data_IF_770724900338
#
_entry.id   IF_770724900338
#
_cell.length_a   1.000
_cell.length_b   1.000
_cell.length_c   1.000
_cell.angle_alpha   90.00
_cell.angle_beta   90.00
_cell.angle_gamma   90.00
#
_symmetry.space_group_name_H-M   'P 1'
#
loop_
_entity.id
_entity.type
_entity.pdbx_description
1 polymer ?
#
# COMPACT_ATOMS: atom_id res chain seq x y z
N UNK A 1 -9.04 13.62 3.56
CA UNK A 1 -9.34 12.47 4.51
C UNK A 1 -7.88 11.26 4.32
N UNK A 2 -7.32 11.11 5.62
CA UNK A 2 -6.67 10.08 5.75
C UNK A 2 -6.59 8.89 4.88
N UNK A 3 -5.69 7.99 4.39
CA UNK A 3 -5.91 6.80 4.09
C UNK A 3 -6.48 5.97 5.20
N UNK A 4 -7.42 4.94 5.36
CA UNK A 4 -7.99 4.20 6.58
C UNK A 4 -6.43 4.10 6.86
N UNK A 5 -6.26 3.94 8.19
CA UNK A 5 -5.68 3.60 9.27
C UNK A 5 -6.11 1.91 9.03
N UNK A 6 -4.88 1.01 9.17
CA UNK A 6 -5.69 -0.51 8.84
C UNK A 6 -7.56 -1.13 9.10
N UNK A 7 -7.75 -1.02 8.36
CA UNK A 7 -9.23 -1.29 8.14
C UNK A 7 -9.62 -3.04 9.05
N UNK A 8 -10.18 -2.25 10.07
CA UNK A 8 -10.81 -3.56 10.86
C UNK A 8 -11.92 -4.35 10.25
N UNK A 9 -11.83 -5.24 10.23
CA UNK A 9 -12.23 -6.46 9.56
C UNK A 9 -12.77 -7.43 10.52
N UNK A 10 -14.41 -7.32 11.20
CA UNK A 10 -14.47 -8.14 12.42
C UNK A 10 -15.21 -9.61 11.43
N UNK A 11 -15.59 -9.67 10.30
CA UNK A 11 -16.51 -10.53 9.43
C UNK A 11 -15.93 -11.99 8.68
N UNK A 12 -14.41 -11.38 8.44
CA UNK A 12 -13.65 -12.46 7.66
C UNK A 12 -12.91 -13.25 8.21
N UNK A 13 -13.16 -14.50 8.72
CA UNK A 13 -12.32 -15.68 9.56
C UNK A 13 -11.68 -16.50 8.70
N UNK A 14 -10.22 -16.45 8.77
CA UNK A 14 -8.93 -17.58 7.91
C UNK A 14 -8.77 -18.21 8.55
N UNK A 15 -8.99 -19.92 7.60
CA UNK A 15 -8.56 -20.92 8.23
C UNK A 15 -6.85 -21.19 7.77
N UNK A 16 -6.00 -21.16 8.66
CA UNK A 16 -4.88 -21.44 8.24
C UNK A 16 -3.77 -22.62 8.86
N UNK A 17 -3.13 -23.04 8.44
CA UNK A 17 -2.47 -23.84 8.49
C UNK A 17 -0.69 -23.81 8.78
N UNK A 18 -0.12 -24.28 9.70
CA UNK A 18 1.04 -23.76 10.38
C UNK A 18 2.14 -24.80 11.00
N UNK A 19 3.33 -25.28 10.67
CA UNK A 19 4.21 -25.77 11.21
C UNK A 19 4.73 -25.83 12.61
N UNK A 20 3.75 -26.29 13.27
CA UNK A 20 3.48 -26.31 14.51
C UNK A 20 4.26 -24.89 15.27
N UNK A 21 3.91 -23.70 14.53
CA UNK A 21 3.96 -22.28 15.45
C UNK A 21 2.26 -22.22 15.92
N UNK A 22 2.46 -21.39 17.76
CA UNK A 22 1.14 -21.56 17.89
C UNK A 22 0.91 -20.38 18.07
N UNK A 23 -0.23 -19.74 17.82
CA UNK A 23 -1.10 -18.61 17.67
C UNK A 23 -1.80 -18.27 19.29
N UNK A 24 -1.52 -16.95 19.65
CA UNK A 24 -2.52 -16.75 20.87
C UNK A 24 -3.41 -15.56 20.55
N UNK A 25 -4.37 -15.53 21.33
CA UNK A 25 -5.53 -14.46 21.30
C UNK A 25 -4.75 -12.92 22.25
N UNK A 26 -4.57 -12.37 21.19
CA UNK A 26 -3.96 -11.11 22.02
C UNK A 26 -5.52 -9.49 22.02
N UNK A 27 -4.74 -8.39 22.98
CA UNK A 27 -6.29 -7.52 23.33
C UNK A 27 -5.70 -6.94 21.67
N UNK A 28 -6.86 -5.36 21.61
CA UNK A 28 -7.03 -4.49 20.61
C UNK A 28 -5.46 -3.85 20.97
N UNK A 29 -5.30 -3.70 22.09
CA UNK A 29 -3.83 -2.63 22.47
C UNK A 29 -2.69 -3.52 22.08
N UNK A 30 -2.47 -4.84 21.93
CA UNK A 30 -1.51 -5.83 21.57
C UNK A 30 -1.47 -6.00 20.57
N UNK A 31 -2.30 -6.02 19.71
CA UNK A 31 -2.13 -5.91 18.22
C UNK A 31 -2.01 -4.07 17.92
N UNK A 32 -2.18 -3.65 17.90
CA UNK A 32 -1.89 -2.03 17.76
C UNK A 32 -0.45 -1.42 17.79
N UNK A 33 0.28 -2.43 18.98
CA UNK A 33 1.54 -2.22 19.83
C UNK A 33 2.45 -3.24 18.89
N UNK A 34 1.83 -4.20 17.68
CA UNK A 34 2.78 -5.00 16.56
C UNK A 34 2.37 -6.35 16.70
N UNK A 35 1.66 -6.69 17.73
CA UNK A 35 1.29 -8.28 17.88
C UNK A 35 0.46 -9.30 16.95
N UNK A 36 0.47 -10.52 16.54
CA UNK A 36 -0.04 -10.99 15.45
C UNK A 36 -0.32 -10.47 14.51
N UNK A 37 1.15 -10.33 13.79
CA UNK A 37 1.30 -9.66 12.13
C UNK A 37 1.56 -10.93 11.48
N UNK A 38 0.69 -10.68 10.18
CA UNK A 38 1.01 -11.64 9.03
C UNK A 38 1.11 -11.21 7.51
N UNK A 39 2.14 -11.49 6.77
CA UNK A 39 1.88 -10.93 5.21
C UNK A 39 1.15 -12.37 4.75
N UNK A 40 0.34 -12.01 3.26
CA UNK A 40 -0.76 -13.01 3.02
C UNK A 40 -0.30 -12.78 1.87
N UNK A 41 -0.20 -14.27 0.68
CA UNK A 41 0.23 -13.84 -0.40
C UNK A 41 -1.39 -13.70 -1.28
N UNK A 42 -1.33 -12.62 -2.24
CA UNK A 42 -2.18 -12.85 -3.55
C UNK A 42 -1.93 -12.84 -4.65
N UNK A 43 -2.92 -12.89 -6.10
CA UNK A 43 -2.94 -12.77 -6.97
C UNK A 43 -2.43 -11.42 -7.34
N UNK A 44 -2.19 -10.54 -6.78
CA UNK A 44 -1.71 -9.05 -6.94
C UNK A 44 -0.78 -8.41 -6.13
N UNK A 45 0.20 -9.70 -5.32
CA UNK A 45 0.88 -9.30 -4.32
C UNK A 45 0.82 -9.70 -3.17
N UNK A 46 1.09 -8.90 -1.88
CA UNK A 46 0.87 -9.20 -0.30
C UNK A 46 0.15 -8.43 0.76
N UNK A 47 -0.74 -8.83 0.69
CA UNK A 47 -1.48 -8.21 1.98
C UNK A 47 -0.62 -8.32 3.20
N UNK A 48 -0.16 -7.23 3.76
CA UNK A 48 -0.14 -7.09 5.22
C UNK A 48 -1.45 -6.59 6.00
N UNK A 49 -1.51 -8.07 7.57
CA UNK A 49 -2.93 -8.02 8.05
C UNK A 49 -2.09 -8.18 9.80
N UNK A 50 -2.88 -8.05 10.42
CA UNK A 50 -3.36 -8.58 12.31
C UNK A 50 -4.31 -9.20 12.41
N UNK A 51 -4.44 -9.99 13.49
CA UNK A 51 -5.26 -10.52 13.86
C UNK A 51 -5.38 -10.65 15.70
N UNK A 52 -6.53 -10.19 16.21
CA UNK A 52 -6.92 -10.45 17.49
C UNK A 52 -7.52 -11.85 17.70
N UNK A 53 -8.44 -12.32 17.38
CA UNK A 53 -8.49 -13.74 17.78
C UNK A 53 -8.03 -14.52 17.22
N UNK A 54 -7.38 -16.12 17.57
CA UNK A 54 -7.10 -17.31 17.22
C UNK A 54 -7.61 -18.39 18.25
N UNK A 55 -8.37 -19.27 17.13
CA UNK A 55 -8.47 -20.89 17.74
C UNK A 55 -7.69 -21.71 17.29
N UNK A 56 -7.46 -22.45 17.95
CA UNK A 56 -7.22 -23.82 16.97
C UNK A 56 -8.02 -24.76 17.05
N UNK A 57 -8.38 -25.19 15.72
CA UNK A 57 -9.63 -26.12 15.12
C UNK A 57 -9.37 -27.48 14.80
N UNK A 58 -8.12 -27.44 14.68
CA UNK A 58 -7.42 -28.96 14.62
C UNK A 58 -5.87 -29.16 14.64
N UNK A 59 -4.95 -30.22 14.24
CA UNK A 59 -4.02 -30.38 14.68
C UNK A 59 -2.81 -29.14 13.62
N UNK A 60 -2.57 -28.30 14.34
CA UNK A 60 -1.88 -27.27 13.29
C UNK A 60 -2.90 -26.17 12.68
N UNK A 61 -4.05 -26.19 12.63
CA UNK A 61 -4.65 -25.54 12.10
C UNK A 61 -5.55 -24.36 13.20
N UNK A 62 -5.49 -23.51 12.24
CA UNK A 62 -6.42 -22.45 13.63
C UNK A 62 -7.10 -21.29 12.74
N UNK A 63 -8.16 -21.17 13.43
CA UNK A 63 -9.08 -20.11 12.97
C UNK A 63 -8.60 -18.34 13.37
N UNK A 64 -8.73 -17.25 12.41
CA UNK A 64 -7.92 -16.27 12.76
C UNK A 64 -9.60 -15.17 12.52
N UNK A 65 -9.43 -14.20 13.40
CA UNK A 65 -10.45 -13.84 13.05
C UNK A 65 -9.94 -12.46 13.80
N UNK A 66 -11.43 -11.11 13.90
CA UNK A 66 -11.06 -9.43 14.15
C UNK A 66 -9.41 -9.09 13.57
N UNK A 67 -9.46 -8.73 12.01
CA UNK A 67 -8.72 -8.73 11.35
C UNK A 67 -8.40 -7.47 11.42
N UNK A 68 -7.15 -7.27 11.19
CA UNK A 68 -6.60 -5.63 10.88
C UNK A 68 -5.99 -5.90 9.72
N UNK A 69 -6.84 -4.95 8.50
CA UNK A 69 -6.65 -5.42 7.09
C UNK A 69 -5.18 -4.31 6.68
N UNK A 70 -4.74 -4.59 5.09
CA UNK A 70 -3.95 -3.18 4.43
C UNK A 70 -3.05 -2.32 5.20
N UNK A 71 -2.13 -3.14 6.05
CA UNK A 71 -1.36 -2.90 7.23
C UNK A 71 0.02 -2.20 6.09
N UNK A 72 0.37 -1.46 6.42
CA UNK A 72 1.53 -0.73 5.78
C UNK A 72 1.37 -0.29 4.52
N UNK A 73 0.22 0.12 4.52
CA UNK A 73 -0.42 0.45 3.40
C UNK A 73 -0.35 -0.29 1.89
N UNK A 74 -0.63 -2.08 2.29
CA UNK A 74 -0.67 -2.99 1.57
C UNK A 74 -2.30 -3.24 0.51
N UNK A 75 -2.49 -3.77 -0.31
CA UNK A 75 -3.94 -3.24 -0.44
C UNK A 75 -4.78 -4.26 0.03
N UNK A 76 -6.05 -4.26 0.18
CA UNK A 76 -6.85 -5.37 0.88
C UNK A 76 -7.60 -5.87 -0.24
N UNK A 77 -7.19 -7.17 -0.20
CA UNK A 77 -7.36 -8.24 -1.63
C UNK A 77 -8.19 -9.46 -1.27
N UNK A 78 -8.52 -10.66 -2.36
CA UNK A 78 -9.56 -11.77 -1.55
C UNK A 78 -8.41 -11.95 -1.56
N UNK A 79 -8.06 -13.23 -0.21
CA UNK A 79 -7.29 -14.19 0.07
C UNK A 79 -7.78 -15.95 -0.17
N UNK A 80 -7.47 -16.10 -1.33
CA UNK A 80 -7.88 -17.39 -1.99
C UNK A 80 -7.39 -18.41 -1.07
N UNK A 81 -7.68 -19.85 -0.92
CA UNK A 81 -7.72 -20.80 -0.51
C UNK A 81 -6.36 -21.24 -0.88
N UNK A 82 -5.42 -21.78 -0.29
CA UNK A 82 -3.89 -22.02 -0.57
C UNK A 82 -2.92 -21.44 -0.51
N UNK A 83 -3.13 -19.83 -0.25
CA UNK A 83 -2.32 -18.93 0.06
C UNK A 83 -1.58 -18.58 1.37
N UNK A 84 -0.11 -18.81 0.45
CA UNK A 84 1.05 -18.74 1.27
C UNK A 84 1.04 -17.36 2.71
N UNK A 85 1.19 -17.80 3.80
CA UNK A 85 1.49 -17.08 4.68
C UNK A 85 2.78 -17.07 5.10
N UNK A 86 3.18 -15.55 5.68
CA UNK A 86 4.29 -15.38 6.48
C UNK A 86 4.12 -14.76 7.57
N UNK A 87 4.39 -15.58 8.66
CA UNK A 87 4.79 -14.78 10.15
C UNK A 87 5.30 -13.57 10.18
N UNK A 88 4.83 -12.64 10.31
CA UNK A 88 6.14 -11.42 10.98
C UNK A 88 6.38 -11.06 11.97
N UNK A 89 7.30 -11.50 12.71
CA UNK A 89 8.01 -11.65 14.02
C UNK A 89 9.84 -10.87 13.44
N UNK A 90 10.20 -10.62 14.55
CA UNK A 90 11.38 -10.43 14.74
C UNK A 90 12.59 -11.01 14.33
N UNK A 91 12.23 -12.52 13.59
CA UNK A 91 13.27 -13.00 12.74
C UNK A 91 13.02 -12.58 11.25
N UNK A 92 12.22 -12.16 11.17
CA UNK A 92 11.66 -11.66 9.26
C UNK A 92 12.91 -10.90 9.33
N UNK A 93 13.93 -10.41 8.55
CA UNK A 93 15.01 -9.50 8.67
C UNK A 93 15.08 -8.81 7.07
N UNK A 94 14.88 -7.80 7.12
CA UNK A 94 14.79 -7.08 6.14
C UNK A 94 16.01 -7.27 4.96
N UNK A 95 15.79 -7.64 4.04
CA UNK A 95 17.14 -7.86 3.12
C UNK A 95 17.87 -6.37 2.90
N UNK A 96 18.92 -6.52 3.09
CA UNK A 96 19.93 -4.68 2.61
C UNK A 96 20.08 -5.19 1.12
N UNK A 97 19.23 -4.52 0.23
CA UNK A 97 19.44 -4.52 -1.42
C UNK A 97 19.89 -3.04 -1.66
N UNK A 98 21.85 -2.75 -1.98
CA UNK A 98 22.33 -2.20 -2.84
C UNK A 98 21.03 -1.29 -4.27
N UNK A 99 21.88 -0.55 -4.02
CA UNK A 99 20.52 0.62 -5.37
C UNK A 99 20.57 -0.16 -6.86
N UNK A 100 21.86 -0.71 -7.01
CA UNK A 100 22.19 -1.41 -8.32
C UNK A 100 21.31 -2.54 -8.40
N UNK A 101 21.49 -3.37 -7.07
CA UNK A 101 20.31 -4.82 -7.27
C UNK A 101 18.94 -4.37 -7.50
N UNK A 102 18.08 -3.06 -7.57
CA UNK A 102 17.29 -2.60 -8.07
C UNK A 102 17.06 -3.34 -9.59
N UNK A 103 15.87 -3.64 -9.68
CA UNK A 103 15.46 -4.33 -11.37
C UNK A 103 16.53 -4.93 -11.51
N UNK A 104 17.49 -5.63 -11.21
CA UNK A 104 17.88 -7.12 -11.82
C UNK A 104 17.35 -8.32 -11.06
N UNK A 105 17.48 -9.60 -11.60
CA UNK A 105 17.51 -10.76 -11.47
C UNK A 105 18.74 -11.23 -10.68
N UNK A 106 18.28 -11.12 -9.24
CA UNK A 106 18.77 -11.72 -8.40
C UNK A 106 18.93 -13.44 -7.84
N UNK A 107 19.92 -14.07 -7.61
CA UNK A 107 19.24 -15.54 -6.89
C UNK A 107 19.32 -15.11 -5.50
N UNK A 108 17.89 -15.23 -5.01
CA UNK A 108 17.23 -15.62 -3.98
C UNK A 108 17.73 -17.21 -3.14
N UNK A 109 17.78 -17.49 -1.59
CA UNK A 109 17.90 -18.03 -1.16
C UNK A 109 17.25 -17.87 0.46
N UNK A 110 16.21 -18.03 0.23
CA UNK A 110 15.50 -18.35 1.51
C UNK A 110 15.09 -18.88 2.38
N UNK A 111 15.70 -18.50 3.99
CA UNK A 111 15.97 -19.59 5.21
C UNK A 111 17.07 -20.45 4.53
N UNK A 112 17.82 -20.07 4.23
CA UNK A 112 18.68 -21.70 3.40
C UNK A 112 18.41 -22.60 2.27
N UNK A 113 16.77 -22.43 1.72
CA UNK A 113 16.07 -23.29 0.84
C UNK A 113 17.03 -23.23 -0.58
N UNK A 114 16.59 -23.20 -1.59
CA UNK A 114 16.88 -23.59 -2.62
C UNK A 114 16.88 -22.51 -3.73
N UNK A 115 17.77 -22.01 -4.44
CA UNK A 115 17.85 -20.91 -5.17
C UNK A 115 16.94 -20.73 -5.90
N UNK A 116 16.41 -19.10 -5.84
CA UNK A 116 15.34 -18.79 -6.31
C UNK A 116 15.25 -17.09 -7.19
N UNK A 117 15.19 -17.65 -8.90
CA UNK A 117 15.10 -15.66 -9.40
C UNK A 117 13.97 -15.28 -9.37
N UNK A 118 14.63 -14.14 -8.64
CA UNK A 118 13.97 -12.68 -7.83
C UNK A 118 14.46 -11.77 -8.13
N UNK A 119 13.29 -10.43 -8.55
CA UNK A 119 13.56 -9.38 -9.61
C UNK A 119 13.25 -8.20 -7.99
N UNK A 120 13.73 -8.04 -7.41
CA UNK A 120 12.97 -6.79 -6.58
C UNK A 120 13.20 -5.71 -7.58
N UNK A 121 12.13 -4.97 -7.54
CA UNK A 121 11.80 -3.49 -8.37
C UNK A 121 11.39 -2.75 -7.34
N UNK A 122 11.64 -2.59 -6.01
CA UNK A 122 11.30 -1.50 -5.61
C UNK A 122 10.04 -0.73 -5.32
N UNK A 123 9.28 -1.61 -5.72
CA UNK A 123 7.91 -0.87 -5.80
C UNK A 123 7.00 0.09 -4.48
N UNK A 124 7.44 -0.49 -3.11
CA UNK A 124 7.18 -0.15 -2.46
C UNK A 124 8.16 1.26 -1.78
N UNK A 125 9.04 1.17 -2.19
CA UNK A 125 9.83 2.96 -2.52
C UNK A 125 9.69 4.01 -2.96
N UNK A 126 8.57 3.79 -3.41
CA UNK A 126 7.61 4.84 -4.82
C UNK A 126 7.10 5.93 -3.68
N UNK A 127 6.77 6.51 -4.05
CA UNK A 127 5.47 7.95 -3.41
C UNK A 127 4.09 6.86 -3.60
N UNK A 128 3.61 7.42 -2.23
CA UNK A 128 1.81 6.94 -2.34
C UNK A 128 0.93 7.46 -3.47
N UNK A 129 0.68 6.58 -3.41
CA UNK A 129 -0.69 6.73 -4.50
C UNK A 129 -1.46 8.07 -3.91
N UNK A 130 -1.92 8.74 -4.58
CA UNK A 130 -3.16 10.08 -3.80
C UNK A 130 -4.64 9.11 -3.62
N UNK A 131 -5.12 9.83 -2.43
CA UNK A 131 -6.41 9.70 -2.06
C UNK A 131 -7.70 10.72 -2.46
N UNK A 132 -8.52 10.24 -2.34
CA UNK A 132 -9.92 11.40 -2.02
C UNK A 132 -9.66 12.43 -3.45
N UNK A 133 -9.29 11.52 -4.42
CA UNK A 133 -9.44 12.77 -5.86
C UNK A 133 -10.84 12.60 -6.23
N UNK A 134 -10.85 14.27 -6.10
CA UNK A 134 -12.10 15.32 -6.63
C UNK A 134 -12.19 16.61 -7.44
N UNK A 135 -13.44 16.44 -8.01
CA UNK A 135 -13.30 18.01 -9.00
C UNK A 135 -14.56 18.13 -8.81
N UNK A 136 -14.99 19.58 -8.62
CA UNK A 136 -16.03 20.24 -8.44
C UNK A 136 -15.94 21.41 -9.32
N UNK A 137 -17.35 21.67 -9.63
CA UNK A 137 -17.49 23.32 -10.26
C UNK A 137 -17.46 24.45 -9.27
N UNK A 138 -17.21 25.36 -9.75
CA UNK A 138 -16.60 26.79 -8.77
C UNK A 138 -16.99 27.66 -10.26
N UNK A 139 -17.81 28.83 -9.68
CA UNK A 139 -18.03 29.99 -10.48
C UNK A 139 -17.33 30.03 -11.79
N UNK A 140 -15.72 29.95 -11.89
CA UNK A 140 -15.43 30.39 -13.10
C UNK A 140 -14.63 29.13 -12.95
N UNK A 141 -14.40 28.24 -12.90
CA UNK A 141 -13.87 26.95 -13.81
C UNK A 141 -13.80 25.66 -12.46
N UNK A 142 -12.90 24.74 -12.52
CA UNK A 142 -13.00 23.55 -12.05
C UNK A 142 -11.90 24.10 -10.68
N UNK A 143 -12.65 23.25 -9.64
CA UNK A 143 -11.15 22.98 -8.10
C UNK A 143 -11.14 21.53 -8.12
N UNK A 144 -10.16 20.83 -8.44
CA UNK A 144 -9.23 19.75 -8.38
C UNK A 144 -9.11 19.56 -6.73
N UNK A 145 -8.86 18.63 -5.72
CA UNK A 145 -8.31 18.37 -4.81
C UNK A 145 -7.86 16.62 -4.69
N UNK A 146 -7.13 16.47 -3.61
CA UNK A 146 -6.88 14.74 -3.32
C UNK A 146 -6.58 15.56 -1.70
N UNK A 147 -6.16 14.44 -1.68
CA UNK A 147 -5.10 13.56 0.09
C UNK A 147 -3.98 12.94 -0.42
N UNK A 148 -2.70 13.50 0.48
CA UNK A 148 -1.93 12.77 0.90
C UNK A 148 -1.93 11.75 1.51
N UNK A 149 -1.51 10.59 0.87
CA UNK A 149 -1.71 8.90 1.87
C UNK A 149 -0.38 8.91 2.57
N UNK A 150 0.51 9.74 2.35
CA UNK A 150 1.67 9.23 3.21
C UNK A 150 1.59 9.36 5.01
N UNK A 151 1.73 8.96 5.56
CA UNK A 151 2.58 9.56 7.06
C UNK A 151 3.79 10.62 6.75
N UNK A 152 3.58 11.85 7.95
CA UNK A 152 4.72 12.03 7.67
C UNK A 152 6.39 11.56 8.14
N UNK A 153 5.83 10.08 8.48
CA UNK A 153 7.28 9.30 9.02
C UNK A 153 6.60 8.32 8.07
N UNK A 154 7.29 7.96 7.07
CA UNK A 154 6.93 5.94 6.32
C UNK A 154 7.07 5.04 7.36
N UNK A 155 6.82 4.49 7.52
CA UNK A 155 6.32 2.77 8.46
C UNK A 155 6.76 1.96 7.35
N UNK A 156 6.97 2.25 6.14
CA UNK A 156 7.01 1.06 4.51
C UNK A 156 8.44 0.16 5.20
N UNK A 157 7.85 -1.05 4.88
CA UNK A 157 8.64 -2.34 5.02
C UNK A 157 10.09 -2.54 3.62
N UNK A 158 10.16 -1.44 2.84
CA UNK A 158 10.63 -1.42 1.57
C UNK A 158 11.56 0.15 1.59
N UNK A 159 11.06 0.83 2.91
CA UNK A 159 11.71 1.98 2.53
C UNK A 159 12.09 2.68 4.40
N UNK A 160 13.47 3.42 3.91
CA UNK A 160 14.07 4.20 5.19
C UNK A 160 13.31 5.38 5.25
N UNK A 161 12.59 5.79 6.31
CA UNK A 161 12.30 7.07 6.74
C UNK A 161 12.40 8.58 5.78
N UNK A 162 11.62 8.41 4.20
CA UNK A 162 11.95 9.65 3.32
C UNK A 162 10.80 10.35 4.65
N UNK A 163 11.08 11.71 4.16
CA UNK A 163 10.26 12.50 4.25
C UNK A 163 9.26 12.97 3.31
N UNK A 164 7.88 13.03 3.58
CA UNK A 164 6.64 13.13 2.91
C UNK A 164 7.05 14.70 2.47
N UNK A 165 7.27 15.16 1.40
CA UNK A 165 7.48 16.38 1.26
C UNK A 165 6.64 16.82 0.35
N UNK A 166 4.66 16.68 0.49
CA UNK A 166 3.94 17.21 -0.14
C UNK A 166 4.18 17.48 -1.68
N UNK A 167 5.38 16.94 -2.66
CA UNK A 167 4.85 17.14 -3.98
C UNK A 167 3.58 16.69 -4.90
N UNK A 168 3.52 17.19 -5.87
CA UNK A 168 2.42 16.44 -6.41
C UNK A 168 2.84 17.04 -8.24
N UNK A 169 2.30 15.92 -8.41
CA UNK A 169 1.86 16.45 -10.74
C UNK A 169 0.73 15.98 -10.59
N UNK A 170 0.58 16.96 -11.40
CA UNK A 170 -0.95 16.87 -11.72
C UNK A 170 -0.99 16.58 -13.89
N UNK A 171 -1.30 15.93 -14.35
CA UNK A 171 -1.29 15.84 -15.61
C UNK A 171 -2.78 16.59 -15.87
N UNK A 172 -3.30 17.30 -17.09
CA UNK A 172 -4.31 17.40 -17.35
C UNK A 172 -4.80 17.07 -18.91
N UNK A 173 -5.72 16.44 -19.32
CA UNK A 173 -5.82 15.93 -20.80
C UNK A 173 -6.93 16.55 -21.39
N UNK A 174 -7.44 16.62 -22.68
CA UNK A 174 -8.11 16.62 -23.10
C UNK A 174 -8.71 16.01 -24.62
N UNK A 175 -9.26 14.82 -24.82
CA UNK A 175 -9.74 13.84 -25.92
C UNK A 175 -8.71 13.28 -26.01
N UNK A 176 -7.45 12.35 -24.46
CA UNK A 176 -6.71 12.08 -24.36
C UNK A 176 -5.41 12.46 -24.73
N UNK A 177 -5.67 13.86 -25.27
CA UNK A 177 -4.02 14.23 -25.12
C UNK A 177 -3.68 15.42 -23.95
N UNK A 178 -2.63 14.99 -23.29
CA UNK A 178 -1.70 15.98 -22.63
C UNK A 178 -1.97 17.18 -22.80
N UNK A 179 -2.39 17.81 -21.91
CA UNK A 179 -2.84 19.65 -22.71
C UNK A 179 -1.56 19.98 -21.70
N UNK A 180 -1.59 20.12 -20.47
CA UNK A 180 -0.77 20.75 -19.38
C UNK A 180 -0.51 19.57 -18.29
N UNK A 181 0.90 19.95 -17.74
CA UNK A 181 1.15 19.81 -16.22
C UNK A 181 1.78 20.53 -15.55
N UNK A 182 1.72 20.08 -14.26
CA UNK A 182 1.88 20.88 -12.88
C UNK A 182 2.33 20.59 -11.96
N UNK A 183 3.14 21.03 -11.19
CA UNK A 183 4.19 20.39 -10.26
C UNK A 183 3.68 21.37 -8.86
N UNK A 184 3.06 21.04 -7.72
CA UNK A 184 2.27 21.70 -6.97
C UNK A 184 2.65 21.16 -5.76
N UNK A 185 2.80 22.15 -4.44
CA UNK A 185 3.14 21.50 -3.09
C UNK A 185 1.90 21.42 -1.82
N UNK A 186 0.69 21.74 -3.18
CA UNK A 186 -0.56 21.77 -2.00
C UNK A 186 -1.76 20.71 -2.77
N UNK A 187 -2.30 19.99 -1.84
CA UNK A 187 -3.42 19.07 -1.77
C UNK A 187 -4.86 19.32 -3.52
N UNK A 188 -4.53 20.64 -3.85
CA UNK A 188 -5.70 21.22 -4.72
C UNK A 188 -4.94 22.33 -6.11
N UNK A 189 -5.85 22.48 -6.86
CA UNK A 189 -5.25 22.71 -7.91
C UNK A 189 -6.57 23.48 -9.20
N UNK A 190 -6.95 25.14 -9.24
CA UNK A 190 -8.19 25.51 -9.51
C UNK A 190 -7.50 25.13 -11.36
N UNK A 191 -8.50 24.61 -12.25
CA UNK A 191 -7.58 24.14 -13.68
C UNK A 191 -9.32 25.03 -14.22
N UNK A 192 -8.93 25.14 -15.75
CA UNK A 192 -10.04 25.71 -16.87
C UNK A 192 -11.08 24.42 -17.24
N UNK A 193 -12.18 24.66 -16.85
CA UNK A 193 -13.36 23.59 -17.52
C UNK A 193 -13.17 22.73 -18.87
N UNK A 194 -12.09 23.08 -19.66
CA UNK A 194 -11.65 23.22 -21.06
C UNK A 194 -11.42 21.20 -21.40
N UNK A 195 -10.92 20.69 -19.86
CA UNK A 195 -9.96 19.30 -19.67
C UNK A 195 -11.07 18.00 -19.37
N UNK A 196 -10.96 17.10 -19.69
CA UNK A 196 -11.93 16.15 -19.73
C UNK A 196 -11.48 14.78 -18.66
N UNK A 197 -9.95 14.73 -18.12
CA UNK A 197 -9.38 14.01 -17.04
C UNK A 197 -8.44 14.47 -16.38
N UNK A 198 -8.60 14.45 -15.28
CA UNK A 198 -6.95 14.83 -15.12
C UNK A 198 -6.75 13.43 -13.90
N UNK A 199 -4.92 13.43 -14.03
CA UNK A 199 -4.04 12.43 -13.28
C UNK A 199 -3.24 13.64 -12.27
N UNK A 200 -3.24 12.27 -11.37
CA UNK A 200 -2.03 12.97 -10.29
C UNK A 200 -1.04 11.87 -9.55
N UNK A 201 -0.39 12.22 -9.47
CA UNK A 201 0.83 11.63 -9.04
C UNK A 201 1.46 12.09 -7.58
N UNK A 202 2.06 11.74 -6.24
CA UNK A 202 3.06 12.13 -5.56
C UNK A 202 4.03 12.22 -6.10
N UNK A 203 5.31 13.26 -5.83
CA UNK A 203 6.23 12.82 -5.92
C UNK A 203 7.72 13.22 -4.78
N UNK A 204 8.54 11.93 -4.87
CA UNK A 204 9.44 11.92 -3.70
C UNK A 204 10.92 12.89 -4.04
N UNK A 205 11.45 12.71 -2.92
CA UNK A 205 12.95 13.45 -3.17
C UNK A 205 13.79 13.05 -4.21
N UNK A 206 13.76 11.81 -4.57
CA UNK A 206 14.37 11.36 -5.57
C UNK A 206 13.89 11.43 -7.36
N UNK A 207 12.63 12.58 -7.22
CA UNK A 207 12.10 12.68 -8.71
C UNK A 207 10.95 11.19 -8.61
N UNK A 208 11.14 10.39 -8.10
CA UNK A 208 10.41 9.14 -8.69
C UNK A 208 8.69 9.60 -8.58
N UNK A 209 8.26 8.78 -9.36
CA UNK A 209 6.31 9.22 -9.19
C UNK A 209 5.82 8.24 -7.95
N UNK A 210 5.11 8.08 -7.60
CA UNK A 210 3.75 6.98 -7.16
C UNK A 210 2.83 6.71 -8.15
N UNK A 211 2.04 6.00 -7.83
CA UNK A 211 1.12 5.33 -9.04
C UNK A 211 0.18 6.75 -9.30
N UNK A 212 -0.06 6.50 -10.26
CA UNK A 212 -1.19 7.87 -10.77
C UNK A 212 -2.65 7.43 -10.46
N UNK A 213 -3.20 8.99 -9.70
CA UNK A 213 -5.09 8.58 -9.77
C UNK A 213 -5.45 9.11 -10.75
N UNK A 214 -6.36 8.68 -11.35
CA UNK A 214 -7.13 9.71 -12.75
C UNK A 214 -8.36 10.15 -12.41
N UNK A 215 -8.80 11.12 -12.43
CA UNK A 215 -10.65 11.50 -12.51
C UNK A 215 -11.00 11.89 -13.74
N UNK A 216 -12.12 11.76 -14.28
CA UNK A 216 -12.84 12.45 -15.16
C UNK A 216 -13.02 13.80 -14.68
N UNK A 217 -13.05 14.78 -15.51
CA UNK A 217 -13.45 16.13 -15.00
C UNK A 217 -14.82 16.43 -15.36
N UNK A 218 -15.55 17.33 -15.10
CA UNK A 218 -17.00 17.38 -15.59
C UNK A 218 -16.94 18.22 -16.66
N UNK A 219 -17.88 17.58 -18.01
CA UNK A 219 -17.36 18.63 -19.01
C UNK A 219 -18.59 19.47 -19.03
N UNK A 220 -18.29 20.97 -19.31
CA UNK A 220 -18.54 22.14 -19.82
C UNK A 220 -20.38 22.21 -19.74
#
# INVERSE_FOLDING_TARGET
MKLPPGRWDHFTVLTVETDNQPFNTISDAGLLAGGNQLLVQSAHGWEWLAFTKAVLIGPNQWQLSQLLRGLGGSQIVDIPGGAQIVIVDERLRRPELALDETGVELSWRPGGGTAQTYKYQAKAAGPWPVGHLQAQRQNSGLKLSWSARAPNISNHLDRDGSAYEGVYHVRLYRYGQLHENHIVRQTHLRVSPRYDLAEIAEIDINGSFGPWGSIPLPAV
#
